data_IF_347125233102
#
_entry.id   IF_347125233102
#
_cell.length_a   1.000
_cell.length_b   1.000
_cell.length_c   1.000
_cell.angle_alpha   90.00
_cell.angle_beta   90.00
_cell.angle_gamma   90.00
#
_symmetry.space_group_name_H-M   'P 1'
#
loop_
_entity.id
_entity.type
_entity.pdbx_description
1 polymer ?
#
# COMPACT_ATOMS: atom_id res chain seq x y z
N UNK A 1 -14.33 -3.98 -20.19
CA UNK A 1 -13.69 -5.08 -20.20
C UNK A 1 -14.11 -6.02 -18.79
N UNK A 2 -14.27 -7.02 -18.21
CA UNK A 2 -14.15 -7.53 -16.71
C UNK A 2 -12.53 -7.12 -16.38
N UNK A 3 -12.47 -6.45 -15.60
CA UNK A 3 -11.12 -6.31 -14.36
C UNK A 3 -10.52 -8.06 -13.83
N UNK A 4 -9.29 -8.19 -14.99
CA UNK A 4 -8.78 -9.25 -14.21
C UNK A 4 -8.33 -9.10 -12.72
N UNK A 5 -8.61 -10.00 -11.65
CA UNK A 5 -8.72 -9.62 -10.19
C UNK A 5 -7.89 -10.54 -9.78
N UNK A 6 -6.91 -11.01 -9.24
CA UNK A 6 -5.83 -11.32 -8.46
C UNK A 6 -5.73 -11.30 -7.00
N UNK A 7 -5.48 -12.45 -6.46
CA UNK A 7 -5.18 -12.63 -4.76
C UNK A 7 -3.48 -11.56 -4.96
N UNK A 8 -3.50 -10.87 -4.08
CA UNK A 8 -2.02 -10.33 -4.31
C UNK A 8 -0.93 -10.96 -3.84
N UNK A 9 -1.19 -12.33 -3.00
CA UNK A 9 -0.16 -12.91 -2.33
C UNK A 9 -0.08 -14.17 -3.36
N UNK A 10 -0.70 -14.32 -4.54
CA UNK A 10 -0.53 -14.77 -5.74
C UNK A 10 0.18 -14.02 -6.81
N UNK A 11 0.42 -13.25 -6.59
CA UNK A 11 0.98 -12.17 -7.35
C UNK A 11 2.91 -12.13 -7.20
N UNK A 12 3.52 -12.60 -8.33
CA UNK A 12 4.78 -12.47 -9.00
C UNK A 12 5.55 -11.51 -9.34
N UNK A 13 6.37 -10.70 -8.55
CA UNK A 13 6.83 -9.37 -8.92
C UNK A 13 8.15 -9.47 -9.63
N UNK A 14 8.12 -10.46 -10.87
CA UNK A 14 9.51 -10.86 -11.53
C UNK A 14 10.07 -9.59 -12.01
N UNK A 15 9.38 -8.94 -13.12
CA UNK A 15 9.83 -7.86 -13.92
C UNK A 15 9.59 -6.51 -12.89
N UNK A 16 10.38 -5.69 -13.81
CA UNK A 16 9.93 -4.00 -13.57
C UNK A 16 8.44 -3.54 -14.27
N UNK A 17 7.06 -3.80 -13.18
CA UNK A 17 6.05 -3.09 -13.44
C UNK A 17 5.95 -1.76 -12.99
N UNK A 18 4.43 -0.81 -13.16
CA UNK A 18 4.16 -0.13 -13.16
C UNK A 18 2.98 -0.38 -12.27
N UNK A 19 2.84 0.12 -11.28
CA UNK A 19 1.99 0.07 -10.22
C UNK A 19 1.08 1.62 -9.95
N UNK A 20 -0.02 1.56 -9.78
CA UNK A 20 -0.75 2.83 -8.74
C UNK A 20 -1.31 2.04 -7.58
N UNK A 21 -0.76 2.44 -6.54
CA UNK A 21 -1.61 2.20 -4.93
C UNK A 21 -2.32 2.76 -4.53
N UNK A 22 -3.35 2.65 -4.02
CA UNK A 22 -4.41 3.55 -3.14
C UNK A 22 -4.08 3.48 -1.56
N UNK A 23 -4.97 4.39 -1.29
CA UNK A 23 -4.62 5.43 -0.08
C UNK A 23 -4.36 4.22 0.91
N UNK A 24 -6.02 3.17 1.26
CA UNK A 24 -5.54 1.85 2.19
C UNK A 24 -4.77 1.37 2.53
N UNK A 25 -4.05 0.67 1.29
CA UNK A 25 -2.76 0.17 1.28
C UNK A 25 -1.45 1.31 1.74
N UNK A 26 -1.22 2.25 1.45
CA UNK A 26 -0.32 2.90 2.07
C UNK A 26 -0.59 3.32 3.69
N UNK A 27 -1.73 3.29 4.15
CA UNK A 27 -2.10 3.36 5.33
C UNK A 27 -1.73 2.01 6.15
N UNK A 28 -1.63 1.01 5.13
CA UNK A 28 -1.26 -0.38 6.03
C UNK A 28 0.62 -0.69 6.17
N UNK A 29 0.92 0.09 5.23
CA UNK A 29 2.55 -0.40 4.89
C UNK A 29 3.06 0.73 5.74
N UNK A 30 2.39 2.36 5.80
CA UNK A 30 3.11 3.26 6.80
C UNK A 30 2.32 3.69 8.30
N UNK A 31 1.03 3.37 8.00
CA UNK A 31 -0.07 4.17 8.87
C UNK A 31 0.80 3.22 10.44
N UNK A 32 0.14 3.87 11.78
CA UNK A 32 -0.10 3.00 12.81
C UNK A 32 -0.92 1.80 12.98
N UNK A 33 -0.67 0.76 12.58
CA UNK A 33 -1.33 -0.24 12.74
C UNK A 33 -0.88 -1.03 13.61
N UNK A 34 -2.03 -1.97 14.51
CA UNK A 34 -1.70 -3.07 15.37
C UNK A 34 -0.11 -4.25 14.50
N UNK A 35 0.54 -4.54 15.36
CA UNK A 35 1.82 -5.61 14.90
C UNK A 35 1.46 -6.97 14.07
N UNK A 36 -0.55 -7.48 14.39
CA UNK A 36 -0.73 -8.67 14.13
C UNK A 36 -1.98 -8.46 13.29
N UNK A 37 -1.74 -6.96 12.22
CA UNK A 37 -3.02 -6.94 11.18
C UNK A 37 -2.14 -8.13 9.88
N UNK A 38 -3.37 -8.51 9.24
CA UNK A 38 -3.03 -9.35 8.05
C UNK A 38 -2.65 -9.02 6.97
N UNK A 39 -3.39 -7.79 6.72
CA UNK A 39 -3.28 -6.62 5.52
C UNK A 39 -2.12 -5.93 5.62
N UNK A 40 -1.65 -5.63 6.62
CA UNK A 40 -0.24 -5.19 7.05
C UNK A 40 0.83 -5.93 6.10
N UNK A 41 0.99 -7.32 7.14
CA UNK A 41 1.74 -8.08 6.81
C UNK A 41 1.56 -8.53 5.01
N UNK A 42 0.69 -8.30 4.41
CA UNK A 42 0.45 -9.05 2.92
C UNK A 42 1.07 -7.75 2.19
N UNK A 43 0.52 -6.66 2.50
CA UNK A 43 0.96 -5.11 1.96
C UNK A 43 2.29 -5.24 1.93
N UNK A 44 3.23 -5.12 3.12
CA UNK A 44 4.21 -5.31 3.24
C UNK A 44 5.44 -6.01 2.31
N UNK A 45 4.49 -7.18 2.71
CA UNK A 45 5.51 -8.66 1.53
C UNK A 45 5.26 -7.46 0.26
N UNK A 46 4.12 -7.37 -0.23
CA UNK A 46 3.71 -7.25 -1.86
C UNK A 46 5.22 -5.73 -2.59
N UNK A 47 4.69 -5.22 -1.21
CA UNK A 47 5.52 -3.11 -1.86
C UNK A 47 6.98 -3.77 -1.26
N UNK A 48 7.77 -4.95 -0.43
CA UNK A 48 8.85 -5.62 -0.91
C UNK A 48 9.18 -6.36 -2.31
N UNK A 49 8.15 -7.13 -2.88
CA UNK A 49 8.29 -7.63 -4.12
C UNK A 49 8.75 -6.27 -5.29
N UNK A 50 7.52 -5.36 -4.88
CA UNK A 50 7.70 -4.04 -5.90
C UNK A 50 9.08 -3.43 -6.02
N UNK A 51 9.64 -3.14 -4.44
CA UNK A 51 11.11 -2.49 -4.42
C UNK A 51 12.24 -3.42 -5.03
N UNK A 52 11.92 -4.91 -4.68
CA UNK A 52 12.93 -5.79 -5.61
C UNK A 52 13.16 -5.83 -6.58
N UNK A 53 12.00 -5.81 -7.14
CA UNK A 53 11.45 -5.93 -9.02
C UNK A 53 12.29 -4.17 -9.58
N UNK A 54 12.56 -3.59 -8.66
CA UNK A 54 12.81 -1.90 -9.21
C UNK A 54 11.74 -1.48 -10.03
N UNK A 55 10.38 -1.85 -9.80
CA UNK A 55 9.41 -1.24 -10.46
C UNK A 55 8.88 0.11 -10.14
N UNK A 56 7.82 0.72 -10.80
CA UNK A 56 8.00 2.06 -10.89
C UNK A 56 6.58 2.17 -10.25
N UNK A 57 6.16 2.67 -9.07
CA UNK A 57 5.56 3.08 -7.95
C UNK A 57 4.79 4.53 -8.46
N UNK A 58 3.20 4.42 -8.85
CA UNK A 58 2.99 5.88 -9.28
C UNK A 58 1.91 6.33 -8.01
N UNK A 59 2.03 7.52 -7.79
CA UNK A 59 1.20 8.27 -6.93
C UNK A 59 0.56 9.37 -7.59
N UNK A 60 -1.04 9.31 -6.88
CA UNK A 60 -1.79 10.45 -7.93
C UNK A 60 -1.32 11.34 -6.60
N UNK A 61 -2.07 12.73 -7.29
CA UNK A 61 -2.37 13.84 -5.34
C UNK A 61 -3.32 13.48 -5.43
N UNK A 62 -4.97 13.13 -5.22
CA UNK A 62 -5.87 12.72 -4.48
C UNK A 62 -5.31 11.53 -3.88
N UNK A 63 -4.58 10.60 -4.15
CA UNK A 63 -4.26 9.21 -3.51
C UNK A 63 -3.18 10.27 -2.11
N UNK A 64 -2.12 10.82 -2.25
CA UNK A 64 -1.99 11.40 -1.54
C UNK A 64 -2.33 12.89 -0.78
N UNK A 65 -3.06 13.13 -1.08
CA UNK A 65 -3.94 14.27 -0.08
C UNK A 65 -5.21 13.45 0.80
N UNK A 66 -5.20 11.90 -0.06
CA UNK A 66 -5.89 11.52 1.62
C UNK A 66 -5.37 10.92 2.50
N UNK A 67 -4.16 10.11 1.75
CA UNK A 67 -2.67 9.77 2.68
C UNK A 67 -2.87 10.31 3.96
N UNK A 68 -2.49 11.80 3.60
CA UNK A 68 -1.64 12.79 4.37
C UNK A 68 -2.60 12.90 5.10
N UNK A 69 -4.13 13.12 4.61
CA UNK A 69 -5.10 13.82 5.88
C UNK A 69 -5.88 12.47 6.66
N UNK A 70 -5.81 11.09 6.43
CA UNK A 70 -6.06 9.85 6.76
C UNK A 70 -4.70 9.75 7.78
N UNK A 71 -3.86 9.55 7.32
CA UNK A 71 -2.61 9.80 8.48
C UNK A 71 -2.35 10.55 8.98
N UNK A 72 -2.38 12.11 9.27
CA UNK A 72 -2.78 12.64 10.26
C UNK A 72 -3.77 12.27 11.59
N UNK A 73 -5.09 12.51 10.92
CA UNK A 73 -6.18 11.84 12.05
C UNK A 73 -5.78 11.07 12.85
N UNK A 74 -5.23 9.42 12.08
CA UNK A 74 -4.64 8.24 12.64
C UNK A 74 -3.79 8.79 14.13
N UNK A 75 -2.72 9.62 13.94
CA UNK A 75 -1.74 10.05 14.64
C UNK A 75 -2.42 10.94 15.91
N UNK A 76 -2.99 11.66 15.54
CA UNK A 76 -3.98 13.20 16.38
C UNK A 76 -4.63 11.61 17.37
N UNK A 77 -5.62 11.05 17.39
CA UNK A 77 -6.12 9.96 17.75
C UNK A 77 -5.75 8.86 18.83
N UNK A 78 -4.38 8.43 18.26
CA UNK A 78 -3.48 7.59 18.86
C UNK A 78 -2.48 8.50 19.72
N UNK A 79 -2.44 9.73 19.81
CA UNK A 79 -1.38 10.37 20.46
C UNK A 79 -1.96 11.92 21.54
N UNK A 80 -3.22 12.17 20.87
CA UNK A 80 -4.17 13.49 22.06
C UNK A 80 -5.47 12.72 22.06
#
# INVERSE_FOLDING_TARGET
MPADIRPIDSFEFRDSGEFLVDTNIWLYIFGPQAPDNWETRIYSKAYAGILSAKSHVYIDPLILSEFINRYARLIYRAYA
#
